data_IF_890770011495
#
_entry.id   IF_890770011495
#
_cell.length_a   1.000
_cell.length_b   1.000
_cell.length_c   1.000
_cell.angle_alpha   90.00
_cell.angle_beta   90.00
_cell.angle_gamma   90.00
#
_symmetry.space_group_name_H-M   'P 1'
#
loop_
_entity.id
_entity.type
_entity.pdbx_description
1 polymer ?
#
# COMPACT_ATOMS: atom_id res chain seq x y z
N UNK A 1 57.67 -39.67 53.22
CA UNK A 1 57.65 -40.23 52.07
C UNK A 1 56.25 -40.87 51.85
N UNK A 2 55.56 -40.35 51.00
CA UNK A 2 54.28 -41.35 50.36
C UNK A 2 53.33 -40.50 49.77
N UNK A 3 53.88 -41.00 48.21
CA UNK A 3 53.27 -40.05 47.21
C UNK A 3 52.01 -41.24 46.96
N UNK A 4 50.81 -40.27 47.27
CA UNK A 4 50.03 -41.03 46.83
C UNK A 4 49.32 -40.76 45.28
N UNK A 5 49.46 -41.95 44.25
CA UNK A 5 49.04 -41.68 42.79
C UNK A 5 47.93 -41.24 42.32
N UNK A 6 47.42 -40.17 41.09
CA UNK A 6 46.40 -39.54 41.18
C UNK A 6 46.06 -40.93 39.88
N UNK A 7 44.99 -41.73 40.39
CA UNK A 7 44.26 -42.23 38.91
C UNK A 7 43.25 -41.77 38.28
N UNK A 8 43.60 -41.68 37.62
CA UNK A 8 42.76 -40.56 36.60
C UNK A 8 42.03 -41.59 35.67
N UNK A 9 40.61 -42.02 36.08
CA UNK A 9 39.66 -43.12 35.73
C UNK A 9 39.23 -42.30 33.99
N UNK A 10 39.61 -42.88 32.84
CA UNK A 10 39.55 -42.88 31.62
C UNK A 10 37.95 -42.44 31.20
N UNK A 11 37.25 -43.33 32.07
CA UNK A 11 35.65 -43.16 31.80
C UNK A 11 35.26 -41.82 31.74
N UNK A 12 35.78 -41.23 33.01
CA UNK A 12 35.18 -39.94 33.09
C UNK A 12 35.86 -38.31 32.16
N UNK A 13 36.07 -38.70 31.23
CA UNK A 13 36.92 -37.74 30.44
C UNK A 13 36.19 -38.13 29.17
N UNK A 14 35.57 -39.32 28.82
CA UNK A 14 35.30 -39.29 27.44
C UNK A 14 33.60 -38.64 27.57
N UNK A 15 32.89 -39.09 28.96
CA UNK A 15 31.43 -38.64 29.38
C UNK A 15 31.42 -37.05 29.29
N UNK A 16 32.57 -36.17 29.75
CA UNK A 16 32.41 -35.35 29.39
C UNK A 16 32.60 -34.45 28.21
N UNK A 17 33.49 -35.03 27.81
CA UNK A 17 33.73 -34.88 25.85
C UNK A 17 32.04 -35.19 25.19
N UNK A 18 31.60 -35.91 25.44
CA UNK A 18 30.03 -36.04 24.71
C UNK A 18 29.14 -35.17 25.16
N UNK A 19 28.85 -34.93 26.90
CA UNK A 19 28.29 -33.60 27.29
C UNK A 19 28.47 -32.11 26.78
N UNK A 20 29.85 -32.20 26.30
CA UNK A 20 29.90 -30.94 25.79
C UNK A 20 29.95 -30.73 24.24
N UNK A 21 29.68 -31.71 23.66
CA UNK A 21 29.58 -31.72 22.15
C UNK A 21 28.21 -31.82 21.87
N UNK A 22 27.59 -31.98 22.52
CA UNK A 22 25.99 -32.08 22.42
C UNK A 22 25.48 -30.72 22.63
N UNK A 23 26.00 -30.03 23.29
CA UNK A 23 25.43 -28.72 23.53
C UNK A 23 26.15 -27.50 22.67
N UNK A 24 27.42 -27.59 22.10
CA UNK A 24 27.69 -26.83 20.25
C UNK A 24 26.93 -27.02 19.54
N UNK A 25 25.93 -28.09 19.31
CA UNK A 25 25.08 -28.35 18.04
C UNK A 25 23.59 -27.55 18.26
N UNK A 26 23.03 -26.48 19.17
CA UNK A 26 21.98 -26.11 19.71
C UNK A 26 22.04 -24.51 20.25
N UNK A 27 22.15 -23.30 19.62
CA UNK A 27 21.12 -22.96 18.61
C UNK A 27 21.85 -22.38 17.36
N UNK A 28 21.98 -22.85 15.81
CA UNK A 28 22.22 -22.19 14.59
C UNK A 28 21.03 -22.39 14.21
N UNK A 29 19.32 -21.78 14.68
CA UNK A 29 18.56 -21.69 13.32
C UNK A 29 18.05 -20.76 14.46
N UNK A 30 18.98 -19.50 14.20
CA UNK A 30 18.43 -18.09 14.39
C UNK A 30 18.18 -18.31 13.13
N UNK A 31 16.93 -18.56 12.66
CA UNK A 31 16.19 -17.81 11.18
C UNK A 31 15.94 -16.60 11.35
N UNK A 32 16.36 -16.24 10.20
CA UNK A 32 16.13 -14.89 9.53
C UNK A 32 15.10 -14.92 9.37
N UNK A 33 13.91 -14.94 10.51
CA UNK A 33 12.74 -14.43 10.47
C UNK A 33 12.91 -12.68 10.07
N UNK A 34 12.80 -12.80 9.27
CA UNK A 34 12.63 -11.00 8.30
C UNK A 34 11.67 -10.60 9.65
N UNK A 35 12.20 -9.57 10.20
CA UNK A 35 12.07 -8.58 10.43
C UNK A 35 11.24 -7.74 9.45
N UNK A 36 9.94 -7.91 9.18
CA UNK A 36 8.97 -7.08 8.53
C UNK A 36 9.26 -5.97 9.28
N UNK A 37 10.13 -4.96 8.72
CA UNK A 37 9.42 -3.58 9.08
C UNK A 37 8.21 -3.42 9.12
N UNK A 38 7.39 -3.99 9.96
CA UNK A 38 5.59 -3.10 9.75
C UNK A 38 5.71 -1.68 9.44
N UNK A 39 5.71 -1.44 8.19
CA UNK A 39 5.71 -0.05 8.07
C UNK A 39 4.43 0.50 8.51
N UNK A 40 4.35 1.64 9.39
CA UNK A 40 3.20 1.93 9.98
C UNK A 40 2.60 2.65 8.79
N UNK A 41 0.98 3.74 9.43
CA UNK A 41 0.63 4.01 8.36
C UNK A 41 0.74 5.80 8.21
N UNK A 42 1.81 6.24 9.50
CA UNK A 42 2.71 7.47 9.05
C UNK A 42 3.60 7.42 8.27
N UNK A 43 4.56 6.21 8.79
CA UNK A 43 5.64 5.90 7.89
C UNK A 43 5.31 5.94 6.22
N UNK A 44 3.96 5.35 5.58
CA UNK A 44 3.69 5.09 4.53
C UNK A 44 3.25 6.79 3.84
N UNK A 45 2.43 7.25 4.88
CA UNK A 45 2.15 8.65 4.20
C UNK A 45 3.29 9.42 4.18
N UNK A 46 4.19 9.17 4.57
CA UNK A 46 5.85 9.87 4.20
C UNK A 46 6.18 9.29 2.79
N UNK A 47 6.25 8.89 2.91
CA UNK A 47 6.85 7.50 1.57
C UNK A 47 5.61 8.24 0.40
N UNK A 48 4.14 7.66 0.97
CA UNK A 48 3.98 8.51 -0.70
C UNK A 48 4.35 10.04 -1.13
N UNK A 49 3.88 10.90 0.13
CA UNK A 49 4.72 12.36 -0.09
C UNK A 49 5.96 12.37 -0.77
N UNK A 50 7.22 11.76 -0.42
CA UNK A 50 8.15 11.31 -1.12
C UNK A 50 7.87 11.47 -2.51
N UNK A 51 7.27 10.41 -2.70
CA UNK A 51 7.09 9.75 -4.22
C UNK A 51 6.31 10.80 -5.00
N UNK A 52 6.34 12.01 -4.48
CA UNK A 52 5.05 12.79 -5.41
C UNK A 52 5.57 13.81 -5.65
N UNK A 53 7.00 14.68 -4.84
CA UNK A 53 7.68 15.47 -4.18
C UNK A 53 8.39 16.20 -5.37
N UNK A 54 8.80 15.48 -6.26
CA UNK A 54 9.47 15.87 -7.53
C UNK A 54 8.51 16.37 -8.50
N UNK A 55 7.03 16.39 -8.18
CA UNK A 55 6.04 16.12 -9.68
C UNK A 55 6.35 15.29 -10.48
N UNK A 56 7.40 14.59 -10.71
CA UNK A 56 7.16 13.11 -11.21
C UNK A 56 6.20 12.08 -11.00
N UNK A 57 5.89 11.12 -11.54
CA UNK A 57 4.74 9.92 -11.21
C UNK A 57 5.27 9.03 -10.81
N UNK A 58 5.63 8.10 -9.53
CA UNK A 58 6.33 7.05 -9.28
C UNK A 58 5.54 6.36 -9.79
N UNK A 59 6.50 4.78 -10.01
CA UNK A 59 5.66 3.77 -10.54
C UNK A 59 4.58 2.87 -9.71
N UNK A 60 4.47 2.49 -11.06
CA UNK A 60 2.89 2.17 -10.15
C UNK A 60 2.88 0.88 -9.08
N UNK A 61 3.89 0.22 -9.13
CA UNK A 61 3.78 -0.88 -8.71
C UNK A 61 4.49 -0.11 -6.92
N UNK A 62 5.10 0.85 -6.65
CA UNK A 62 5.65 1.46 -5.61
C UNK A 62 4.45 1.55 -4.72
N UNK A 63 3.50 2.35 -5.44
CA UNK A 63 1.96 2.93 -5.21
C UNK A 63 1.12 1.57 -4.64
N UNK A 64 1.21 0.72 -5.76
CA UNK A 64 -0.10 -0.69 -5.56
C UNK A 64 0.49 -1.74 -4.06
N UNK A 65 1.78 -1.35 -3.83
CA UNK A 65 2.39 -2.17 -2.12
C UNK A 65 1.78 -1.47 -1.40
N UNK A 66 1.83 0.03 -1.47
CA UNK A 66 1.14 0.69 -0.24
C UNK A 66 -0.62 0.69 -0.48
N UNK A 67 -0.97 0.74 -1.24
CA UNK A 67 -2.18 0.55 -1.62
C UNK A 67 -2.95 -0.53 -0.93
N UNK A 68 -2.42 -1.67 -1.47
CA UNK A 68 -2.65 -2.82 -0.62
C UNK A 68 -2.43 -3.22 0.73
N UNK A 69 -1.20 -2.88 1.18
CA UNK A 69 -0.57 -3.01 2.76
C UNK A 69 -1.49 -2.11 3.61
N UNK A 70 -1.64 -1.16 2.68
CA UNK A 70 -2.60 -0.06 4.05
C UNK A 70 -4.11 0.28 3.67
N UNK A 71 -4.38 -0.36 2.66
CA UNK A 71 -5.92 -0.82 2.48
C UNK A 71 -7.25 0.14 2.50
N UNK A 72 -7.45 -0.19 4.23
CA UNK A 72 -8.72 0.48 5.09
C UNK A 72 -8.14 1.49 5.90
N UNK A 73 -7.58 2.13 5.36
CA UNK A 73 -6.86 3.17 5.98
C UNK A 73 -7.21 4.80 5.07
N UNK A 74 -6.94 6.06 5.54
CA UNK A 74 -6.69 6.91 4.66
C UNK A 74 -5.64 7.31 3.89
N UNK A 75 -4.32 6.71 3.92
CA UNK A 75 -3.11 6.10 3.02
C UNK A 75 -3.46 5.58 2.12
N UNK A 76 -4.04 4.35 2.15
CA UNK A 76 -4.44 3.19 1.31
C UNK A 76 -5.59 3.87 0.15
N UNK A 77 -6.53 4.55 0.89
CA UNK A 77 -6.77 5.40 -0.05
C UNK A 77 -6.46 6.27 -0.90
N UNK A 78 -5.68 7.47 -0.39
CA UNK A 78 -4.88 8.05 -1.50
C UNK A 78 -3.75 7.18 -2.12
N UNK A 79 -3.70 6.76 -1.69
CA UNK A 79 -2.51 5.57 -2.62
C UNK A 79 -3.19 5.08 -3.91
N UNK A 80 -4.49 4.28 -3.72
CA UNK A 80 -5.33 4.41 -4.33
C UNK A 80 -5.72 5.58 -5.54
N UNK A 81 -6.02 6.96 -5.44
CA UNK A 81 -6.25 7.77 -5.95
C UNK A 81 -5.06 7.75 -6.75
N UNK A 82 -3.88 8.20 -6.03
CA UNK A 82 -2.06 8.34 -6.66
C UNK A 82 -2.57 7.57 -8.23
N UNK A 83 -2.67 5.88 -7.77
CA UNK A 83 -2.75 5.15 -8.84
C UNK A 83 -3.65 5.20 -9.89
N UNK A 84 -4.69 5.58 -9.81
CA UNK A 84 -6.11 6.04 -10.38
C UNK A 84 -4.99 7.40 -11.72
N UNK A 85 -4.62 8.20 -10.98
CA UNK A 85 -3.78 9.32 -11.51
C UNK A 85 -2.71 8.61 -12.36
N UNK A 86 -1.57 8.09 -11.79
CA UNK A 86 -1.04 7.67 -12.65
C UNK A 86 -1.15 6.79 -14.40
N UNK A 87 -2.50 6.12 -14.09
CA UNK A 87 -3.39 5.60 -15.88
C UNK A 87 -4.07 6.49 -15.73
N UNK A 88 -4.49 7.88 -15.26
CA UNK A 88 -4.85 8.76 -15.96
C UNK A 88 -4.10 9.58 -17.00
N UNK A 89 -2.67 9.59 -16.67
CA UNK A 89 -1.76 10.28 -17.33
C UNK A 89 -1.12 9.63 -18.35
N UNK A 90 -1.48 7.97 -18.07
CA UNK A 90 -1.05 6.96 -19.11
C UNK A 90 -2.15 6.93 -20.45
N UNK A 91 -2.93 7.74 -20.49
CA UNK A 91 -4.19 7.83 -21.31
C UNK A 91 -5.17 6.81 -20.91
N UNK A 92 -4.64 5.40 -20.10
CA UNK A 92 -5.33 4.35 -19.52
C UNK A 92 -6.67 5.08 -19.20
N UNK A 93 -8.00 5.46 -19.44
CA UNK A 93 -9.03 6.03 -19.17
C UNK A 93 -10.21 4.87 -18.49
N UNK A 94 -9.92 3.88 -19.34
CA UNK A 94 -10.75 2.55 -18.85
C UNK A 94 -10.35 2.29 -17.40
N UNK A 95 -8.90 1.84 -17.20
CA UNK A 95 -8.25 1.34 -15.84
C UNK A 95 -8.63 2.67 -14.81
N UNK A 96 -8.22 3.84 -15.08
CA UNK A 96 -8.28 5.32 -14.35
C UNK A 96 -10.18 4.55 -13.69
N UNK A 97 -10.80 4.60 -14.77
CA UNK A 97 -12.35 4.23 -14.18
C UNK A 97 -12.83 3.35 -13.39
N UNK A 98 -12.15 2.29 -13.46
CA UNK A 98 -12.39 0.95 -13.08
C UNK A 98 -11.39 0.75 -11.37
N UNK A 99 -10.27 1.82 -11.14
CA UNK A 99 -9.76 2.08 -9.63
C UNK A 99 -10.67 3.05 -8.82
N UNK A 100 -11.31 3.69 -9.45
CA UNK A 100 -12.03 5.00 -8.60
C UNK A 100 -13.10 4.32 -8.34
N UNK A 101 -13.79 3.18 -9.31
CA UNK A 101 -15.47 2.91 -8.92
C UNK A 101 -14.83 1.89 -7.62
N UNK A 102 -14.96 3.14 -6.62
CA UNK A 102 -14.53 2.16 -4.76
C UNK A 102 -15.46 3.53 -4.18
N UNK A 103 -16.21 2.75 -3.22
CA UNK A 103 -16.29 3.73 -2.20
C UNK A 103 -15.22 4.05 -0.99
N UNK A 104 -14.38 3.89 -1.10
CA UNK A 104 -13.13 3.76 -0.02
C UNK A 104 -12.82 5.16 -0.16
N UNK A 105 -13.00 6.13 -1.19
CA UNK A 105 -12.87 7.52 -1.38
C UNK A 105 -13.83 7.93 0.06
N UNK A 106 -15.07 8.02 -0.13
CA UNK A 106 -15.86 8.49 0.96
C UNK A 106 -15.91 8.03 1.82
N UNK A 107 -15.76 6.49 2.81
CA UNK A 107 -15.38 6.11 3.77
C UNK A 107 -13.74 6.34 3.96
N UNK A 108 -12.72 7.13 3.76
CA UNK A 108 -11.59 7.01 4.41
C UNK A 108 -11.12 8.71 3.85
N UNK A 109 -11.68 9.27 3.08
CA UNK A 109 -10.97 10.53 3.14
C UNK A 109 -12.35 11.61 2.37
N UNK A 110 -11.48 12.76 2.53
CA UNK A 110 -12.45 14.18 1.97
C UNK A 110 -12.57 14.39 0.64
N UNK A 111 -11.82 13.69 -0.16
CA UNK A 111 -11.35 13.98 -1.45
C UNK A 111 -12.18 13.33 -2.44
N UNK A 112 -13.76 12.50 -2.09
CA UNK A 112 -14.28 12.10 -2.96
C UNK A 112 -14.85 12.54 -4.41
N UNK A 113 -15.26 14.13 -4.06
CA UNK A 113 -15.34 15.09 -4.97
C UNK A 113 -14.48 14.92 -6.31
N UNK A 114 -13.12 15.19 -6.03
CA UNK A 114 -11.94 15.11 -6.90
C UNK A 114 -11.88 13.28 -7.44
N UNK A 115 -12.28 12.38 -6.58
CA UNK A 115 -12.02 11.13 -7.16
C UNK A 115 -13.29 11.02 -7.81
N UNK A 116 -14.52 11.66 -7.76
CA UNK A 116 -15.35 11.34 -9.11
C UNK A 116 -15.58 12.10 -9.99
N UNK A 117 -15.05 13.12 -9.98
CA UNK A 117 -14.72 14.12 -10.94
C UNK A 117 -13.62 13.28 -12.35
N UNK A 118 -12.83 12.76 -11.36
CA UNK A 118 -11.58 12.37 -11.98
C UNK A 118 -12.49 10.97 -13.08
N UNK A 119 -13.17 10.10 -12.48
CA UNK A 119 -13.46 8.95 -12.98
C UNK A 119 -14.91 9.31 -13.71
N UNK A 120 -15.49 10.64 -13.64
CA UNK A 120 -16.14 10.98 -14.48
C UNK A 120 -16.18 11.59 -16.34
N UNK A 121 -14.54 12.27 -16.07
CA UNK A 121 -13.71 12.62 -17.27
C UNK A 121 -13.12 11.28 -17.99
N UNK A 122 -12.86 10.50 -17.10
CA UNK A 122 -12.33 8.73 -17.49
C UNK A 122 -13.14 8.39 -18.57
N UNK A 123 -14.45 8.26 -17.87
CA UNK A 123 -15.86 7.66 -18.61
C UNK A 123 -15.85 8.30 -19.60
N UNK A 124 -15.60 9.65 -19.86
CA UNK A 124 -15.91 10.26 -20.96
C UNK A 124 -15.11 10.24 -22.14
N UNK A 125 -13.78 10.24 -21.84
CA UNK A 125 -12.23 9.80 -22.73
C UNK A 125 -12.65 8.34 -23.22
N UNK A 126 -13.38 7.11 -22.90
CA UNK A 126 -13.45 5.99 -23.37
C UNK A 126 -15.06 6.14 -23.77
N UNK A 127 -16.24 6.99 -24.07
CA UNK A 127 -17.36 7.05 -24.29
C UNK A 127 -18.20 6.55 -23.53
N UNK A 128 -18.15 6.19 -22.66
CA UNK A 128 -19.13 5.57 -21.77
C UNK A 128 -19.82 6.80 -20.94
N UNK A 129 -20.26 7.58 -22.09
CA UNK A 129 -21.35 8.44 -21.31
C UNK A 129 -22.38 8.84 -20.65
N UNK A 130 -23.18 8.01 -20.64
CA UNK A 130 -24.36 6.99 -19.63
C UNK A 130 -23.77 7.19 -18.73
N UNK A 131 -22.66 6.51 -18.25
CA UNK A 131 -22.01 6.38 -16.69
C UNK A 131 -21.54 7.61 -16.04
N UNK A 132 -20.65 8.51 -16.94
CA UNK A 132 -20.13 9.34 -16.69
C UNK A 132 -21.13 10.80 -16.62
N UNK A 133 -22.42 10.78 -17.00
CA UNK A 133 -23.53 11.55 -16.48
C UNK A 133 -24.40 10.82 -15.14
N UNK A 134 -23.76 9.87 -14.81
CA UNK A 134 -24.23 9.43 -13.56
C UNK A 134 -22.78 9.70 -11.95
N UNK A 135 -21.96 9.31 -12.83
CA UNK A 135 -21.04 10.10 -11.85
C UNK A 135 -20.85 11.72 -11.73
N UNK A 136 -20.53 12.77 -12.74
CA UNK A 136 -20.88 13.59 -12.61
C UNK A 136 -22.03 14.47 -11.68
N UNK A 137 -23.39 13.71 -11.78
CA UNK A 137 -24.55 14.06 -11.57
C UNK A 137 -24.61 13.93 -9.82
N UNK A 138 -23.84 12.32 -9.08
CA UNK A 138 -23.40 12.31 -8.18
C UNK A 138 -22.65 13.69 -7.29
N UNK A 139 -21.91 13.45 -8.53
CA UNK A 139 -20.74 14.69 -7.36
C UNK A 139 -21.42 16.14 -7.27
N UNK A 140 -22.25 16.67 -8.45
CA UNK A 140 -22.66 17.66 -8.25
C UNK A 140 -24.50 17.80 -7.17
N UNK A 141 -24.74 16.49 -6.76
CA UNK A 141 -25.63 16.74 -5.73
C UNK A 141 -25.00 16.54 -4.39
N UNK A 142 -24.21 15.49 -4.21
CA UNK A 142 -23.57 15.31 -3.07
C UNK A 142 -22.52 16.06 -2.67
N UNK A 143 -21.69 17.16 -3.27
CA UNK A 143 -20.68 17.70 -3.03
C UNK A 143 -20.92 18.78 -3.84
N UNK A 144 -21.78 20.10 -3.43
CA UNK A 144 -22.28 21.16 -4.74
C UNK A 144 -21.30 21.97 -4.00
N UNK A 145 -20.94 22.43 -2.83
CA UNK A 145 -19.91 23.05 -2.44
C UNK A 145 -18.31 22.99 -3.36
N UNK A 146 -18.11 21.51 -4.11
CA UNK A 146 -16.63 21.42 -4.04
C UNK A 146 -16.52 22.33 -5.57
N UNK A 147 -14.64 22.42 -5.36
CA UNK A 147 -14.19 23.47 -6.93
C UNK A 147 -14.44 22.54 -8.09
N UNK A 148 -14.84 21.34 -7.80
CA UNK A 148 -15.25 20.66 -9.28
C UNK A 148 -16.58 20.47 -9.68
N UNK A 149 -17.85 20.91 -8.54
CA UNK A 149 -19.14 20.75 -8.50
C UNK A 149 -19.46 21.73 -10.42
N UNK A 150 -18.69 22.66 -10.36
CA UNK A 150 -19.25 23.84 -11.69
C UNK A 150 -18.70 22.96 -13.18
N UNK A 151 -17.59 22.47 -12.78
CA UNK A 151 -16.74 22.14 -14.04
C UNK A 151 -17.80 20.41 -14.31
N UNK A 152 -18.05 19.84 -12.98
CA UNK A 152 -18.74 18.41 -13.51
C UNK A 152 -20.34 18.61 -13.76
N UNK A 153 -20.64 20.34 -13.50
CA UNK A 153 -22.37 20.47 -14.09
C UNK A 153 -22.17 20.79 -15.69
N UNK A 154 -20.64 20.81 -16.58
CA UNK A 154 -20.09 21.08 -18.05
C UNK A 154 -20.26 20.22 -18.47
N UNK A 155 -19.32 18.96 -18.12
CA UNK A 155 -19.18 17.96 -18.21
C UNK A 155 -20.59 16.93 -18.15
N UNK A 156 -21.05 16.89 -17.20
CA UNK A 156 -22.16 16.59 -17.50
C UNK A 156 -23.13 16.75 -18.85
N UNK A 157 -23.18 18.11 -18.90
CA UNK A 157 -24.19 18.59 -20.36
C UNK A 157 -23.39 17.95 -21.84
N UNK A 158 -22.16 17.83 -21.52
CA UNK A 158 -21.52 17.76 -22.42
C UNK A 158 -21.20 16.32 -22.99
N UNK A 159 -22.04 15.41 -22.16
CA UNK A 159 -21.92 13.87 -22.20
C UNK A 159 -23.05 13.34 -22.23
N UNK A 160 -24.19 14.14 -22.78
CA UNK A 160 -25.72 14.05 -23.36
C UNK A 160 -25.70 13.71 -24.35
#
# INVERSE_FOLDING_TARGET
>A
MFQKNLRFDSVSLITIFFLAAAFLLAPLTTSCSAFVSQMTEEQAAQTLRALIKDGKLPPENAVLEIENRFSKTKTGALARLLRAYIHFEANDFNGTAQILNSNVFREKTTITDYALWLRGKSLQQTGNHAEAMNVFAELVRDFPDSIRARESKILWATSA
#
